data_IF_608657820906
#
_entry.id   IF_608657820906
#
_cell.length_a   1.000
_cell.length_b   1.000
_cell.length_c   1.000
_cell.angle_alpha   90.00
_cell.angle_beta   90.00
_cell.angle_gamma   90.00
#
_symmetry.space_group_name_H-M   'P 1'
#
loop_
_entity.id
_entity.type
_entity.pdbx_description
1 polymer ?
#
# COMPACT_ATOMS: atom_id res chain seq x y z
N UNK A 1 61.87 6.39 27.65
CA UNK A 1 62.58 7.08 25.96
C UNK A 1 62.53 5.47 25.41
N UNK A 2 61.63 6.09 24.46
CA UNK A 2 62.01 5.06 23.54
C UNK A 2 63.20 5.00 22.54
N UNK A 3 63.71 3.72 22.78
CA UNK A 3 65.11 3.32 22.06
C UNK A 3 64.10 3.34 20.73
N UNK A 4 64.73 4.68 19.93
CA UNK A 4 64.06 4.64 18.39
C UNK A 4 64.88 3.78 17.42
N UNK A 5 63.69 2.73 16.89
CA UNK A 5 64.43 1.44 16.27
C UNK A 5 64.36 1.77 14.73
N UNK A 6 65.66 2.19 14.74
CA UNK A 6 65.96 2.36 13.09
C UNK A 6 65.52 1.33 12.46
N UNK A 7 65.02 2.18 11.01
CA UNK A 7 64.33 1.17 10.03
C UNK A 7 65.43 0.20 9.11
N UNK A 8 65.02 -1.05 8.47
CA UNK A 8 65.98 -2.06 7.90
C UNK A 8 66.62 -0.85 6.89
N UNK A 9 66.40 -0.04 6.36
CA UNK A 9 66.99 0.58 5.83
C UNK A 9 67.79 1.41 5.99
N UNK A 10 67.89 2.77 7.02
CA UNK A 10 68.27 3.46 7.60
C UNK A 10 69.30 2.46 8.30
N UNK A 11 69.44 1.28 9.17
CA UNK A 11 70.76 0.20 9.52
C UNK A 11 71.59 0.20 8.16
N UNK A 12 71.00 0.16 6.78
CA UNK A 12 71.83 0.04 5.77
C UNK A 12 72.71 1.24 5.55
N UNK A 13 71.61 2.41 5.66
CA UNK A 13 72.74 3.32 5.55
C UNK A 13 73.59 3.47 6.19
N UNK A 14 73.30 3.63 7.35
CA UNK A 14 74.27 3.63 8.95
C UNK A 14 75.86 2.96 8.45
N UNK A 15 75.98 1.70 7.84
CA UNK A 15 76.58 0.48 7.94
C UNK A 15 77.17 1.18 6.44
N UNK A 16 76.78 1.63 5.43
CA UNK A 16 76.99 2.04 4.00
C UNK A 16 78.69 2.69 4.44
N UNK A 17 79.46 2.56 3.03
CA UNK A 17 80.63 2.86 2.68
C UNK A 17 80.52 4.39 1.55
N UNK A 18 79.23 4.40 1.21
CA UNK A 18 78.35 5.59 0.41
C UNK A 18 76.90 5.83 0.67
N UNK A 19 76.11 6.51 0.97
CA UNK A 19 75.22 6.69 1.42
C UNK A 19 74.30 7.13 0.16
N UNK A 20 74.98 7.59 -1.08
CA UNK A 20 74.08 8.06 -2.47
C UNK A 20 74.14 7.08 -3.24
N UNK A 21 75.44 5.84 -3.34
CA UNK A 21 75.08 4.55 -4.06
C UNK A 21 74.19 3.92 -3.07
N UNK A 22 74.13 3.78 -1.83
CA UNK A 22 73.32 2.97 -1.11
C UNK A 22 71.88 3.25 -1.47
N UNK A 23 71.25 4.36 -1.64
CA UNK A 23 70.39 5.05 -2.07
C UNK A 23 69.74 4.64 -3.66
N UNK A 24 70.79 5.02 -4.31
CA UNK A 24 71.13 4.63 -5.60
C UNK A 24 70.58 3.52 -6.28
N UNK A 25 71.56 2.18 -5.40
CA UNK A 25 71.07 0.99 -5.14
C UNK A 25 69.65 1.08 -5.14
N UNK A 26 68.87 0.93 -4.22
CA UNK A 26 67.74 0.86 -3.73
C UNK A 26 66.89 1.78 -4.91
N UNK A 27 66.63 3.05 -5.56
CA UNK A 27 66.07 3.39 -6.82
C UNK A 27 66.03 2.05 -7.36
N UNK A 28 67.43 2.08 -7.98
CA UNK A 28 67.53 0.68 -9.36
C UNK A 28 66.74 -0.34 -9.13
N UNK A 29 66.82 -0.70 -7.91
CA UNK A 29 66.19 -1.92 -7.31
C UNK A 29 64.71 -1.99 -7.26
N UNK A 30 64.16 -1.01 -7.21
CA UNK A 30 62.67 -0.59 -7.43
C UNK A 30 62.71 -0.56 -8.57
N UNK A 31 63.00 0.07 -9.77
CA UNK A 31 63.13 -0.29 -11.14
C UNK A 31 62.81 -1.79 -11.34
N UNK A 32 63.67 -2.47 -11.21
CA UNK A 32 63.71 -3.87 -11.42
C UNK A 32 62.72 -4.79 -10.78
N UNK A 33 61.99 -4.50 -9.76
CA UNK A 33 61.02 -4.90 -9.07
C UNK A 33 60.17 -4.71 -10.08
N UNK A 34 59.54 -3.70 -10.63
CA UNK A 34 58.33 -3.27 -11.72
C UNK A 34 58.54 -4.00 -12.86
N UNK A 35 59.64 -5.23 -13.12
CA UNK A 35 59.53 -5.55 -14.47
C UNK A 35 58.84 -6.45 -14.69
N UNK A 36 58.36 -7.22 -15.82
CA UNK A 36 57.12 -7.84 -15.72
C UNK A 36 58.11 -8.95 -16.43
N UNK A 37 57.91 -10.15 -15.97
CA UNK A 37 58.49 -11.69 -16.68
C UNK A 37 59.73 -12.07 -16.09
N UNK A 38 60.73 -11.49 -14.77
CA UNK A 38 62.42 -11.25 -14.66
C UNK A 38 61.71 -11.81 -13.38
N UNK A 39 62.98 -13.27 -13.04
CA UNK A 39 62.79 -13.77 -11.62
C UNK A 39 64.21 -13.35 -10.72
N UNK A 40 63.91 -13.32 -9.82
CA UNK A 40 64.47 -12.64 -8.22
C UNK A 40 65.85 -12.87 -8.76
N UNK A 41 66.49 -14.02 -9.08
CA UNK A 41 67.97 -14.44 -9.17
C UNK A 41 68.14 -13.24 -10.23
N UNK A 42 67.80 -13.46 -11.24
CA UNK A 42 67.77 -12.43 -12.73
C UNK A 42 67.94 -10.86 -12.33
N UNK A 43 67.14 -10.58 -11.27
CA UNK A 43 67.00 -8.99 -10.72
C UNK A 43 68.41 -8.57 -9.67
N UNK A 44 68.73 -9.41 -9.31
CA UNK A 44 69.94 -9.86 -8.38
C UNK A 44 71.21 -9.39 -8.85
N UNK A 45 70.73 -10.19 -9.98
CA UNK A 45 72.26 -10.46 -10.89
C UNK A 45 72.26 -9.36 -11.90
N UNK A 46 71.30 -8.79 -12.07
CA UNK A 46 71.36 -7.66 -13.00
C UNK A 46 71.99 -6.20 -12.28
N UNK A 47 70.91 -6.32 -11.05
CA UNK A 47 71.39 -5.11 -10.18
C UNK A 47 72.82 -5.30 -9.70
N UNK A 48 73.64 -6.14 -9.42
CA UNK A 48 75.21 -6.18 -9.37
C UNK A 48 75.94 -6.11 -10.10
N UNK A 49 75.28 -6.13 -11.66
CA UNK A 49 76.10 -5.60 -12.80
C UNK A 49 76.13 -4.26 -12.81
N UNK A 50 74.90 -3.99 -12.77
CA UNK A 50 74.42 -2.48 -13.14
C UNK A 50 75.44 -1.51 -12.14
N UNK A 51 75.51 -2.44 -10.82
CA UNK A 51 75.91 -1.52 -9.87
C UNK A 51 77.68 -1.70 -9.21
N UNK A 52 78.29 -2.87 -10.22
CA UNK A 52 79.30 -3.11 -9.72
C UNK A 52 80.48 -2.07 -9.33
N UNK A 53 80.20 -0.90 -9.83
CA UNK A 53 81.13 0.52 -9.42
C UNK A 53 80.36 1.07 -8.08
N UNK A 54 79.53 1.01 -7.61
CA UNK A 54 79.03 1.42 -5.95
C UNK A 54 79.98 1.14 -5.11
N UNK A 55 80.00 1.83 -4.40
CA UNK A 55 80.93 1.89 -2.91
C UNK A 55 80.01 1.48 -1.57
N UNK A 56 78.99 0.87 -2.02
CA UNK A 56 77.88 0.62 -0.62
C UNK A 56 77.83 -0.67 -0.02
N UNK A 57 79.47 -1.22 0.44
CA UNK A 57 79.83 -1.97 1.14
C UNK A 57 78.62 -3.44 2.05
N UNK A 58 77.93 -3.70 1.53
CA UNK A 58 77.02 -4.86 2.26
C UNK A 58 76.16 -5.12 1.15
N UNK A 59 75.51 -6.48 1.87
CA UNK A 59 74.78 -7.08 0.53
C UNK A 59 73.41 -6.83 0.09
N UNK A 60 73.28 -7.14 -1.42
CA UNK A 60 71.99 -6.39 -2.13
C UNK A 60 70.87 -7.00 -1.69
N UNK A 61 71.15 -8.63 -1.02
CA UNK A 61 69.61 -9.28 -0.69
C UNK A 61 68.63 -8.23 0.37
N UNK A 62 69.28 -7.48 1.11
CA UNK A 62 67.85 -6.45 1.96
C UNK A 62 67.93 -5.59 1.32
N UNK A 63 68.71 -5.15 0.28
CA UNK A 63 68.31 -3.78 -0.52
C UNK A 63 66.72 -4.24 -1.12
N UNK A 64 67.01 -5.69 -2.26
CA UNK A 64 66.16 -6.38 -3.07
C UNK A 64 65.04 -6.34 -1.78
N UNK A 65 65.05 -6.91 -0.89
CA UNK A 65 63.74 -7.11 0.16
C UNK A 65 63.31 -5.72 0.25
N UNK A 66 63.54 -4.95 0.66
CA UNK A 66 62.78 -3.67 0.87
C UNK A 66 62.47 -3.02 -0.72
N UNK A 67 62.96 -3.30 -2.11
CA UNK A 67 62.03 -2.87 -3.18
C UNK A 67 60.97 -3.59 -3.70
N UNK A 68 60.99 -5.14 -3.32
CA UNK A 68 59.88 -5.91 -3.47
C UNK A 68 58.86 -5.66 -2.64
N UNK A 69 58.88 -5.60 -1.52
CA UNK A 69 57.65 -5.26 -0.79
C UNK A 69 57.64 -3.28 -0.49
N UNK A 70 58.18 -2.98 -1.44
CA UNK A 70 57.53 -1.28 -1.80
C UNK A 70 57.83 -0.54 -0.75
N UNK A 71 58.89 -0.27 0.32
CA UNK A 71 58.53 0.31 1.37
C UNK A 71 58.78 1.73 1.21
N UNK A 72 57.80 2.43 0.96
CA UNK A 72 57.52 3.86 0.81
C UNK A 72 58.53 4.58 1.47
N UNK A 73 58.86 4.16 2.74
CA UNK A 73 59.32 5.50 3.88
C UNK A 73 60.97 5.00 3.42
N UNK A 74 61.47 3.73 3.18
CA UNK A 74 62.98 3.86 2.65
C UNK A 74 63.10 4.52 1.18
N UNK A 75 62.17 3.95 0.32
CA UNK A 75 62.26 5.00 -0.92
C UNK A 75 62.06 6.62 -1.20
N UNK A 76 61.47 6.63 -0.50
CA UNK A 76 61.43 8.34 0.43
C UNK A 76 62.91 8.74 0.43
N UNK A 77 63.37 7.85 1.95
CA UNK A 77 64.34 8.31 2.32
C UNK A 77 65.94 8.10 1.32
N UNK A 78 65.38 6.89 0.46
CA UNK A 78 66.52 7.15 -0.80
C UNK A 78 66.52 8.20 -1.56
N UNK A 79 65.69 8.60 -2.00
CA UNK A 79 65.01 9.75 -3.07
C UNK A 79 65.81 10.92 -2.39
N UNK A 80 65.69 10.97 -0.93
CA UNK A 80 65.64 12.29 -0.10
C UNK A 80 67.44 12.23 -0.24
N UNK A 81 67.93 11.56 0.06
CA UNK A 81 69.84 10.85 0.29
C UNK A 81 70.35 11.48 -1.67
N UNK A 82 69.71 10.82 -2.55
CA UNK A 82 70.32 10.75 -3.70
C UNK A 82 70.47 12.77 -3.99
N UNK A 83 68.71 13.16 -3.65
CA UNK A 83 68.46 14.31 -3.73
C UNK A 83 69.62 15.54 -3.09
N UNK A 84 70.02 14.72 -2.09
CA UNK A 84 70.81 16.21 -1.29
C UNK A 84 72.14 15.99 -1.36
N UNK A 85 72.41 14.77 -1.75
CA UNK A 85 74.14 14.19 -1.94
C UNK A 85 74.88 14.12 -2.86
N UNK A 86 73.97 13.70 -3.87
CA UNK A 86 74.04 13.35 -5.45
C UNK A 86 74.79 14.79 -6.35
N UNK A 87 75.80 14.40 -6.89
CA UNK A 87 76.25 15.87 -7.85
C UNK A 87 75.48 15.46 -9.32
N UNK A 88 75.02 16.61 -9.89
CA UNK A 88 74.87 17.50 -10.95
C UNK A 88 75.58 16.01 -12.04
N UNK A 89 76.80 15.87 -12.10
CA UNK A 89 77.36 15.50 -13.00
C UNK A 89 77.47 13.81 -12.92
N UNK A 90 76.17 13.11 -11.78
CA UNK A 90 76.19 11.88 -11.46
C UNK A 90 75.02 11.96 -11.73
N UNK A 91 73.51 12.72 -12.29
CA UNK A 91 72.56 12.76 -12.48
C UNK A 91 72.35 11.97 -13.86
N UNK A 92 72.68 12.28 -14.78
CA UNK A 92 72.80 11.88 -16.23
C UNK A 92 72.89 10.55 -15.75
N UNK A 93 73.99 9.93 -15.63
CA UNK A 93 74.76 8.36 -15.42
C UNK A 93 73.51 8.15 -14.69
N UNK A 94 73.06 8.37 -13.55
CA UNK A 94 72.32 7.47 -12.73
C UNK A 94 70.59 7.00 -13.52
N UNK A 95 70.70 8.33 -14.20
CA UNK A 95 69.10 8.40 -14.87
C UNK A 95 69.32 6.91 -16.26
N UNK A 96 70.83 7.36 -16.68
CA UNK A 96 70.82 6.29 -17.69
C UNK A 96 70.90 4.63 -17.49
N UNK A 97 71.49 4.51 -15.70
CA UNK A 97 71.06 3.47 -15.58
C UNK A 97 69.94 2.51 -15.07
N UNK A 98 69.02 4.05 -14.74
CA UNK A 98 67.76 3.38 -14.64
C UNK A 98 66.91 3.31 -16.16
N UNK A 99 67.26 3.91 -16.61
CA UNK A 99 66.95 3.48 -18.04
C UNK A 99 67.03 2.17 -18.59
N UNK A 100 68.30 1.66 -18.64
CA UNK A 100 68.98 0.54 -18.99
C UNK A 100 68.25 -0.55 -18.61
N UNK A 101 68.34 -0.58 -16.84
CA UNK A 101 67.84 -1.44 -16.03
C UNK A 101 66.50 -1.25 -16.42
N UNK A 102 65.48 -0.37 -16.66
CA UNK A 102 64.00 -0.73 -17.37
C UNK A 102 63.75 -1.45 -18.12
N UNK A 103 64.60 -1.14 -19.49
CA UNK A 103 64.32 -1.30 -20.78
C UNK A 103 65.32 -2.59 -21.52
N UNK A 104 66.06 -3.38 -20.46
CA UNK A 104 67.17 -4.01 -20.87
C UNK A 104 66.64 -5.87 -21.88
N UNK A 105 65.37 -5.90 -21.79
CA UNK A 105 64.85 -6.89 -22.67
C UNK A 105 63.50 -6.73 -23.05
N UNK A 106 63.14 -5.82 -23.04
CA UNK A 106 61.18 -5.34 -23.56
C UNK A 106 60.99 -4.28 -23.62
N UNK A 107 59.53 -4.32 -23.44
CA UNK A 107 58.73 -2.87 -23.35
C UNK A 107 59.00 -2.35 -21.84
N UNK A 108 58.68 -0.99 -22.04
CA UNK A 108 58.60 -0.45 -20.91
C UNK A 108 57.65 -0.55 -20.01
N UNK A 109 56.88 -1.36 -18.46
CA UNK A 109 56.21 -1.67 -18.37
C UNK A 109 55.66 0.05 -17.87
N UNK A 110 54.31 -0.04 -17.72
CA UNK A 110 53.57 1.01 -17.18
C UNK A 110 54.61 1.94 -15.70
N UNK A 111 54.46 1.08 -14.66
CA UNK A 111 55.36 1.39 -13.69
C UNK A 111 56.25 1.80 -13.47
N UNK A 112 57.02 1.50 -14.52
CA UNK A 112 57.95 1.76 -14.77
C UNK A 112 58.63 3.08 -15.66
N UNK A 113 58.11 3.51 -16.46
CA UNK A 113 57.34 4.82 -16.97
C UNK A 113 57.40 5.74 -16.09
N UNK A 114 56.27 5.92 -15.36
CA UNK A 114 56.13 6.39 -13.67
C UNK A 114 57.40 6.69 -13.05
N UNK A 115 57.93 5.68 -12.71
CA UNK A 115 59.56 5.85 -11.83
C UNK A 115 60.54 6.39 -12.72
N UNK A 116 60.80 6.25 -13.90
CA UNK A 116 61.24 7.02 -14.67
C UNK A 116 61.22 8.44 -14.36
N UNK A 117 60.03 8.77 -14.90
CA UNK A 117 59.48 10.18 -14.68
C UNK A 117 59.88 10.86 -13.66
N UNK A 118 59.32 9.97 -12.41
CA UNK A 118 59.90 10.38 -11.24
C UNK A 118 61.32 10.61 -10.94
N UNK A 119 62.20 9.47 -11.54
CA UNK A 119 63.59 9.71 -10.89
C UNK A 119 64.14 10.90 -12.35
N UNK A 120 63.34 11.27 -12.86
CA UNK A 120 64.10 12.56 -14.02
C UNK A 120 63.79 13.79 -13.37
N UNK A 121 62.95 13.84 -12.88
CA UNK A 121 62.15 15.16 -12.14
C UNK A 121 63.07 14.97 -10.27
N UNK A 122 63.45 13.95 -10.42
CA UNK A 122 64.36 14.18 -8.95
C UNK A 122 65.54 14.16 -9.02
N UNK A 123 66.06 13.77 -10.48
CA UNK A 123 67.52 14.40 -10.63
C UNK A 123 67.68 15.29 -11.32
N UNK A 124 67.10 16.08 -11.54
CA UNK A 124 66.64 17.69 -12.21
C UNK A 124 67.04 17.71 -13.51
N UNK A 125 66.59 16.46 -13.86
CA UNK A 125 66.43 16.21 -15.72
C UNK A 125 65.50 16.67 -16.13
N UNK A 126 65.32 17.58 -17.35
CA UNK A 126 64.58 18.18 -17.70
C UNK A 126 63.83 17.08 -18.68
N UNK A 127 62.13 17.12 -19.16
CA UNK A 127 61.59 16.36 -19.92
C UNK A 127 62.30 16.18 -21.51
N UNK A 128 63.01 17.04 -21.69
CA UNK A 128 63.61 17.22 -23.34
C UNK A 128 64.50 16.47 -22.92
N UNK A 129 65.62 16.25 -22.08
CA UNK A 129 66.87 15.66 -22.14
C UNK A 129 66.99 14.28 -21.73
N UNK A 130 65.16 14.20 -20.53
CA UNK A 130 65.00 12.58 -20.61
C UNK A 130 64.79 12.31 -21.84
N UNK A 131 63.99 12.38 -23.00
CA UNK A 131 63.27 11.75 -24.12
C UNK A 131 64.32 11.96 -24.97
N UNK A 132 65.41 12.86 -25.36
CA UNK A 132 66.45 12.70 -25.76
C UNK A 132 67.13 10.92 -25.20
N UNK A 133 67.62 11.20 -24.14
CA UNK A 133 68.29 9.90 -23.13
C UNK A 133 67.37 8.67 -23.49
N UNK A 134 66.40 8.92 -23.82
CA UNK A 134 65.32 7.28 -23.90
C UNK A 134 65.78 7.35 -24.67
N UNK A 135 65.25 8.02 -25.96
CA UNK A 135 65.56 7.63 -27.32
C UNK A 135 66.65 7.24 -27.83
N UNK A 136 67.79 7.93 -27.31
CA UNK A 136 69.27 7.08 -27.81
C UNK A 136 69.42 5.99 -27.19
N UNK A 137 68.70 5.48 -25.72
CA UNK A 137 69.23 4.34 -25.40
C UNK A 137 68.51 3.03 -26.16
N UNK A 138 67.12 3.61 -26.28
CA UNK A 138 66.11 2.16 -26.80
C UNK A 138 65.57 2.27 -28.62
N UNK A 139 66.46 3.09 -28.71
CA UNK A 139 66.01 3.20 -30.57
C UNK A 139 64.97 4.31 -30.91
N UNK A 140 63.91 4.02 -29.06
CA UNK A 140 61.91 4.26 -29.83
C UNK A 140 61.78 5.71 -28.93
N UNK A 141 61.24 7.07 -29.38
CA UNK A 141 60.81 7.65 -28.61
C UNK A 141 59.83 7.57 -27.86
N UNK A 142 59.87 8.18 -26.04
CA UNK A 142 59.21 8.03 -24.76
C UNK A 142 57.91 8.28 -25.50
N UNK A 143 57.01 7.53 -25.83
CA UNK A 143 55.29 7.76 -25.43
C UNK A 143 55.00 8.43 -23.83
N UNK A 144 53.75 9.23 -24.01
CA UNK A 144 53.14 9.76 -22.90
C UNK A 144 52.61 8.39 -22.35
N UNK A 145 52.83 8.58 -20.95
CA UNK A 145 51.82 7.54 -20.17
C UNK A 145 50.87 7.71 -20.23
N UNK A 146 50.08 6.63 -20.01
CA UNK A 146 48.80 6.06 -20.45
C UNK A 146 48.29 6.73 -18.81
N UNK A 147 47.19 6.76 -18.39
CA UNK A 147 45.98 7.14 -17.43
C UNK A 147 45.19 5.95 -16.81
N UNK A 148 45.95 5.35 -15.48
CA UNK A 148 45.08 4.03 -15.74
C UNK A 148 43.53 5.12 -14.51
N UNK A 149 43.75 5.91 -13.88
CA UNK A 149 42.42 7.03 -13.80
C UNK A 149 41.41 7.36 -14.73
N UNK A 150 41.69 6.98 -15.89
CA UNK A 150 40.76 7.24 -17.41
C UNK A 150 40.45 6.19 -17.44
N UNK A 151 38.67 6.25 -17.31
CA UNK A 151 38.12 4.94 -18.06
C UNK A 151 38.22 4.17 -19.53
N UNK A 152 38.80 5.44 -20.29
CA UNK A 152 39.62 5.06 -21.55
C UNK A 152 40.18 4.16 -21.54
N UNK A 153 41.16 4.47 -20.75
CA UNK A 153 42.74 3.13 -20.26
C UNK A 153 41.57 1.90 -20.19
N UNK A 154 40.68 1.68 -19.41
CA UNK A 154 40.17 0.35 -19.57
C UNK A 154 39.20 -0.62 -20.59
N UNK A 155 38.84 0.52 -20.96
CA UNK A 155 38.08 0.28 -22.59
C UNK A 155 39.35 -0.52 -23.33
N UNK A 156 40.30 -0.28 -23.28
CA UNK A 156 41.39 -0.85 -24.13
C UNK A 156 42.23 -1.91 -23.43
N UNK A 157 42.49 -2.37 -22.28
CA UNK A 157 43.11 -2.62 -21.43
C UNK A 157 41.43 -3.80 -21.20
N UNK A 158 40.27 -3.39 -20.87
CA UNK A 158 39.81 -4.54 -20.67
C UNK A 158 38.45 -4.81 -21.04
N UNK A 159 38.11 -5.31 -22.52
CA UNK A 159 37.51 -5.21 -23.21
C UNK A 159 36.46 -5.78 -22.92
N UNK A 160 36.82 -7.22 -22.50
CA UNK A 160 36.13 -8.20 -21.91
C UNK A 160 35.07 -7.57 -20.96
N UNK A 161 35.32 -7.11 -19.65
CA UNK A 161 34.45 -6.30 -18.77
C UNK A 161 33.37 -5.38 -19.18
N UNK A 162 33.96 -4.72 -20.12
CA UNK A 162 32.96 -3.97 -20.54
C UNK A 162 31.91 -4.52 -21.91
N UNK A 163 32.32 -5.67 -22.77
CA UNK A 163 31.11 -6.25 -23.11
C UNK A 163 30.35 -7.24 -22.10
N UNK A 164 30.84 -7.63 -21.03
CA UNK A 164 29.76 -8.11 -20.34
C UNK A 164 28.99 -7.33 -19.35
N UNK A 165 29.32 -6.16 -19.29
CA UNK A 165 28.63 -4.79 -18.66
C UNK A 165 27.72 -4.17 -19.67
N UNK A 166 28.12 -4.17 -20.56
CA UNK A 166 26.99 -4.00 -21.89
C UNK A 166 26.01 -4.84 -22.23
N UNK A 167 26.35 -6.60 -21.91
CA UNK A 167 25.14 -7.55 -22.15
C UNK A 167 24.32 -7.52 -20.84
N UNK A 168 24.54 -7.47 -19.87
CA UNK A 168 23.88 -7.25 -18.67
C UNK A 168 23.47 -6.03 -18.76
N UNK A 169 23.37 -4.75 -18.92
CA UNK A 169 22.38 -3.69 -19.44
C UNK A 169 21.42 -4.05 -20.40
N UNK A 170 22.08 -4.61 -21.07
CA UNK A 170 20.84 -5.23 -22.41
C UNK A 170 20.16 -5.89 -22.11
N UNK A 171 20.21 -7.14 -21.08
CA UNK A 171 19.53 -8.18 -20.73
C UNK A 171 18.56 -7.41 -19.39
N UNK A 172 19.18 -6.55 -18.76
CA UNK A 172 18.31 -5.89 -17.66
C UNK A 172 17.23 -4.90 -18.25
N UNK A 173 17.50 -4.31 -19.30
CA UNK A 173 16.45 -3.35 -20.20
C UNK A 173 15.37 -4.28 -21.04
N UNK A 174 15.73 -5.79 -21.76
CA UNK A 174 14.89 -6.37 -21.39
C UNK A 174 13.90 -6.94 -20.98
N UNK A 175 14.72 -7.52 -19.31
CA UNK A 175 13.76 -7.94 -18.14
C UNK A 175 12.94 -6.57 -17.84
N UNK A 176 13.30 -5.73 -17.79
CA UNK A 176 12.55 -4.27 -17.79
C UNK A 176 11.43 -4.13 -18.81
N UNK A 177 11.56 -4.33 -19.69
CA UNK A 177 10.60 -4.09 -20.83
C UNK A 177 9.16 -5.58 -21.02
N UNK A 178 9.99 -6.81 -20.74
CA UNK A 178 8.81 -7.90 -20.08
C UNK A 178 8.37 -7.54 -19.31
N UNK A 179 8.70 -7.25 -18.07
CA UNK A 179 8.22 -6.61 -16.44
C UNK A 179 7.33 -6.03 -16.86
N UNK A 180 7.16 -4.71 -18.12
CA UNK A 180 5.93 -3.78 -17.97
C UNK A 180 5.23 -4.54 -18.94
N UNK A 181 5.18 -5.22 -20.06
CA UNK A 181 4.23 -5.85 -20.82
C UNK A 181 3.64 -6.85 -20.05
N UNK A 182 4.27 -7.51 -19.14
CA UNK A 182 3.65 -8.01 -18.31
C UNK A 182 2.50 -7.54 -17.08
N UNK A 183 2.80 -6.24 -16.41
CA UNK A 183 2.36 -5.42 -16.11
C UNK A 183 1.04 -4.77 -16.89
N UNK A 184 1.00 -4.66 -17.88
CA UNK A 184 -0.05 -4.24 -18.84
C UNK A 184 -1.05 -5.15 -19.20
N UNK A 185 -0.27 -6.46 -19.26
CA UNK A 185 -1.16 -7.62 -19.84
C UNK A 185 -2.26 -7.61 -18.16
N UNK A 186 -1.69 -8.19 -17.26
CA UNK A 186 -2.03 -7.80 -16.26
C UNK A 186 -3.49 -7.09 -15.44
N UNK A 187 -2.98 -5.64 -16.26
CA UNK A 187 -4.01 -4.81 -15.84
C UNK A 187 -5.14 -4.96 -16.71
N UNK A 188 -4.87 -5.09 -17.79
CA UNK A 188 -5.77 -5.58 -18.97
C UNK A 188 -6.82 -6.24 -18.57
N UNK A 189 -6.46 -7.62 -17.90
CA UNK A 189 -6.60 -9.17 -17.54
C UNK A 189 -7.85 -8.60 -16.25
N UNK A 190 -7.34 -8.28 -15.33
CA UNK A 190 -8.28 -7.09 -14.40
C UNK A 190 -9.07 -6.59 -14.70
N UNK A 191 -8.88 -5.18 -15.40
CA UNK A 191 -9.93 -4.55 -15.90
C UNK A 191 -11.07 -5.70 -16.82
N UNK A 192 -11.10 -6.40 -17.80
CA UNK A 192 -11.97 -7.16 -18.70
C UNK A 192 -12.57 -8.44 -17.14
N UNK A 193 -11.53 -8.71 -16.42
CA UNK A 193 -12.68 -9.46 -15.10
C UNK A 193 -13.60 -8.56 -14.36
N UNK A 194 -13.37 -7.16 -14.30
CA UNK A 194 -13.93 -6.21 -13.17
C UNK A 194 -15.22 -5.77 -14.12
N UNK A 195 -15.32 -5.79 -15.47
CA UNK A 195 -16.38 -5.16 -16.59
C UNK A 195 -17.21 -6.55 -16.54
N UNK A 196 -16.65 -8.08 -16.54
CA UNK A 196 -17.22 -9.32 -17.20
C UNK A 196 -17.80 -9.22 -15.77
N UNK A 197 -17.53 -9.27 -14.20
CA UNK A 197 -18.68 -8.89 -12.95
C UNK A 197 -19.45 -8.18 -12.60
N UNK A 198 -19.14 -6.72 -13.44
CA UNK A 198 -20.74 -5.47 -13.39
C UNK A 198 -21.88 -6.15 -14.34
N UNK A 199 -21.36 -6.80 -15.96
CA UNK A 199 -21.93 -7.34 -16.63
C UNK A 199 -23.32 -8.02 -16.00
N UNK A 200 -22.15 -9.02 -15.29
CA UNK A 200 -23.24 -10.24 -14.40
C UNK A 200 -24.00 -9.73 -13.20
N UNK A 201 -23.31 -8.82 -12.52
CA UNK A 201 -24.33 -8.27 -11.81
C UNK A 201 -24.92 -7.43 -12.22
N UNK A 202 -25.52 -6.59 -13.00
CA UNK A 202 -26.14 -5.67 -14.09
C UNK A 202 -27.53 -6.87 -14.48
N UNK A 203 -27.55 -7.74 -15.47
CA UNK A 203 -27.92 -8.68 -15.69
C UNK A 203 -28.72 -9.63 -14.88
N UNK A 204 -27.92 -9.99 -13.21
CA UNK A 204 -28.87 -10.39 -12.29
C UNK A 204 -29.60 -9.47 -11.44
N UNK A 205 -29.69 -8.10 -11.62
CA UNK A 205 -30.47 -7.39 -11.29
C UNK A 205 -31.56 -7.10 -11.92
N UNK A 206 -31.19 -7.09 -13.37
CA UNK A 206 -32.55 -7.33 -14.45
C UNK A 206 -33.07 -8.53 -14.35
N UNK A 207 -33.02 -9.52 -14.16
CA UNK A 207 -33.79 -10.74 -13.84
C UNK A 207 -34.11 -10.69 -12.77
N UNK A 208 -33.74 -10.45 -11.88
CA UNK A 208 -34.44 -10.16 -10.51
C UNK A 208 -35.76 -9.01 -10.71
N UNK A 209 -35.64 -7.46 -11.03
CA UNK A 209 -36.75 -7.16 -11.61
C UNK A 209 -37.76 -7.51 -12.00
N UNK A 210 -37.48 -8.46 -13.69
CA UNK A 210 -38.16 -9.29 -14.03
C UNK A 210 -38.90 -10.20 -13.19
N UNK A 211 -38.40 -10.61 -12.40
CA UNK A 211 -39.27 -11.89 -11.85
C UNK A 211 -40.37 -11.10 -10.63
N UNK A 212 -39.76 -9.59 -10.04
CA UNK A 212 -40.12 -9.00 -9.32
C UNK A 212 -41.57 -8.52 -9.82
N UNK A 213 -41.18 -8.13 -11.15
CA UNK A 213 -42.32 -7.05 -11.53
C UNK A 213 -43.37 -8.70 -11.96
N UNK A 214 -42.97 -9.54 -12.65
CA UNK A 214 -43.85 -10.88 -12.82
C UNK A 214 -44.73 -11.23 -11.83
N UNK A 215 -44.02 -11.41 -10.51
CA UNK A 215 -44.82 -11.29 -8.96
C UNK A 215 -45.53 -10.66 -8.71
N UNK A 216 -45.01 -9.64 -9.06
CA UNK A 216 -46.14 -8.29 -8.65
C UNK A 216 -47.77 -8.06 -9.78
N UNK A 217 -47.26 -8.34 -11.19
CA UNK A 217 -48.73 -8.70 -12.09
C UNK A 217 -49.63 -9.74 -11.65
N UNK A 218 -48.55 -11.13 -11.50
CA UNK A 218 -48.99 -11.94 -10.71
C UNK A 218 -50.05 -11.82 -9.09
N UNK A 219 -49.52 -11.43 -8.03
CA UNK A 219 -50.60 -10.92 -7.16
C UNK A 219 -51.52 -9.53 -7.43
N UNK A 220 -51.37 -8.81 -8.03
CA UNK A 220 -52.50 -7.99 -8.92
C UNK A 220 -53.83 -8.56 -9.48
N UNK A 221 -53.12 -9.48 -10.41
CA UNK A 221 -54.27 -10.43 -11.04
C UNK A 221 -54.75 -11.01 -10.07
N UNK A 222 -54.30 -11.81 -9.05
CA UNK A 222 -54.67 -12.93 -8.04
C UNK A 222 -55.64 -11.48 -6.89
N UNK A 223 -55.44 -10.70 -6.18
CA UNK A 223 -56.33 -9.54 -6.00
C UNK A 223 -57.37 -9.56 -6.78
N UNK A 224 -57.78 -9.09 -8.38
CA UNK A 224 -58.72 -8.90 -9.11
C UNK A 224 -59.89 -9.85 -9.27
N UNK A 225 -59.11 -11.21 -9.35
CA UNK A 225 -59.91 -11.85 -9.36
C UNK A 225 -60.80 -12.40 -8.32
N UNK A 226 -60.26 -12.15 -6.67
CA UNK A 226 -60.44 -12.09 -5.55
C UNK A 226 -61.94 -11.07 -5.27
N UNK A 227 -61.58 -9.78 -5.58
CA UNK A 227 -62.40 -8.81 -5.62
C UNK A 227 -63.31 -9.30 -6.12
N UNK A 228 -63.21 -9.98 -7.75
CA UNK A 228 -64.50 -9.88 -8.36
C UNK A 228 -65.34 -11.21 -7.26
N UNK A 229 -64.59 -12.39 -6.95
CA UNK A 229 -64.95 -13.33 -6.46
C UNK A 229 -66.29 -12.39 -5.51
N UNK A 230 -65.60 -11.60 -4.57
CA UNK A 230 -66.30 -11.41 -3.69
C UNK A 230 -67.65 -10.37 -4.06
N UNK A 231 -66.86 -9.92 -4.95
CA UNK A 231 -68.93 -8.75 -5.42
C UNK A 231 -69.72 -9.85 -6.43
N UNK A 232 -68.67 -10.68 -6.93
CA UNK A 232 -70.06 -11.60 -7.10
C UNK A 232 -70.80 -12.71 -5.97
N UNK A 233 -70.12 -12.95 -5.06
CA UNK A 233 -70.92 -13.40 -3.53
C UNK A 233 -71.64 -12.39 -2.84
N UNK A 234 -71.58 -11.26 -3.41
CA UNK A 234 -72.20 -10.12 -3.01
C UNK A 234 -73.78 -10.10 -3.62
N UNK A 235 -73.32 -9.76 -4.43
CA UNK A 235 -74.56 -9.79 -5.60
C UNK A 235 -75.45 -11.41 -5.23
N UNK A 236 -75.02 -12.31 -5.32
CA UNK A 236 -75.64 -13.29 -4.98
C UNK A 236 -76.05 -13.87 -3.73
N UNK A 237 -76.18 -13.10 -2.52
CA UNK A 237 -76.22 -13.08 -1.13
C UNK A 237 -77.42 -12.06 -1.57
N UNK A 238 -76.83 -10.56 -2.26
CA UNK A 238 -77.91 -9.59 -1.82
C UNK A 238 -79.59 -10.01 -2.82
N UNK A 239 -78.84 -10.95 -4.31
CA UNK A 239 -80.58 -11.55 -4.77
C UNK A 239 -80.99 -12.21 -3.79
N UNK A 240 -80.24 -13.74 -3.13
CA UNK A 240 -80.99 -14.39 -2.24
C UNK A 240 -81.76 -13.22 -1.06
N UNK A 241 -81.13 -12.16 -0.33
CA UNK A 241 -81.88 -11.60 0.48
C UNK A 241 -83.21 -10.71 -0.25
N UNK A 242 -82.93 -10.49 -1.31
CA UNK A 242 -84.20 -9.68 -2.03
C UNK A 242 -85.27 -10.14 -2.47
N UNK A 243 -84.80 -12.35 -2.39
CA UNK A 243 -85.80 -12.97 -3.06
C UNK A 243 -86.39 -13.73 -1.31
N UNK A 244 -86.10 -13.51 -0.41
CA UNK A 244 -86.59 -14.02 1.13
C UNK A 244 -86.85 -12.65 1.28
N UNK A 245 -86.69 -11.77 1.36
CA UNK A 245 -87.87 -10.20 1.58
C UNK A 245 -89.40 -10.36 0.85
N UNK A 246 -88.98 -10.90 -0.56
CA UNK A 246 -90.12 -11.04 -0.59
C UNK A 246 -91.11 -12.07 -0.60
N UNK A 247 -90.19 -13.34 -0.27
CA UNK A 247 -90.98 -14.49 0.26
C UNK A 247 -91.81 -14.47 1.77
N UNK A 248 -91.37 -13.28 2.12
CA UNK A 248 -91.62 -13.04 3.74
C UNK A 248 -93.01 -12.22 3.30
N UNK A 249 -92.94 -11.53 2.34
CA UNK A 249 -93.99 -10.62 2.30
C UNK A 249 -95.16 -11.26 1.60
N UNK A 250 -94.97 -12.18 0.49
CA UNK A 250 -95.88 -12.88 0.34
C UNK A 250 -96.40 -13.71 1.51
N UNK A 251 -96.09 -14.31 2.56
CA UNK A 251 -96.39 -15.02 3.73
C UNK A 251 -97.22 -14.24 4.46
N UNK A 252 -96.54 -12.56 4.76
CA UNK A 252 -97.47 -11.67 5.18
C UNK A 252 -98.49 -11.31 4.89
N UNK A 253 -98.74 -11.40 3.74
CA UNK A 253 -100.22 -10.96 2.57
C UNK A 253 -101.07 -12.22 2.49
N UNK A 254 -100.24 -13.37 2.61
CA UNK A 254 -101.59 -14.81 2.83
C UNK A 254 -101.86 -14.89 4.44
N UNK A 255 -101.24 -14.71 5.22
CA UNK A 255 -101.48 -14.25 6.81
C UNK A 255 -102.59 -13.35 7.02
N UNK A 256 -102.67 -12.13 6.20
CA UNK A 256 -103.12 -10.98 5.91
C UNK A 256 -104.57 -11.22 5.75
N UNK A 257 -104.89 -12.08 4.63
CA UNK A 257 -106.22 -12.49 3.97
C UNK A 257 -106.70 -13.86 5.02
N UNK A 258 -105.95 -14.01 6.08
CA UNK A 258 -106.83 -14.90 6.90
C UNK A 258 -106.85 -14.44 8.47
N UNK A 259 -106.78 -12.93 8.85
CA UNK A 259 -107.00 -12.35 10.16
C UNK A 259 -107.69 -11.41 9.95
N UNK A 260 -109.09 -11.04 9.70
CA UNK A 260 -109.96 -10.34 9.96
C UNK A 260 -110.62 -10.81 11.79
N UNK A 261 -109.99 -10.16 12.86
CA UNK A 261 -110.49 -10.41 13.53
C UNK A 261 -109.56 -8.88 14.87
N UNK A 262 -110.35 -8.42 15.40
CA UNK A 262 -109.00 -7.08 16.54
C UNK A 262 -108.75 -7.56 17.42
N UNK A 263 -108.17 -7.68 18.06
CA UNK A 263 -107.92 -7.71 19.69
C UNK A 263 -106.75 -6.42 20.15
N UNK A 264 -107.59 -5.49 21.46
CA UNK A 264 -106.94 -4.33 21.69
C UNK A 264 -105.72 -4.52 22.17
N UNK A 265 -105.30 -3.13 21.93
CA UNK A 265 -103.49 -2.22 22.40
C UNK A 265 -103.67 -2.13 23.78
N UNK A 266 -102.43 -2.94 25.03
CA UNK A 266 -102.44 -3.13 26.11
C UNK A 266 -102.34 -1.50 26.40
N UNK A 267 -102.67 -1.22 27.92
CA UNK A 267 -103.00 -0.31 28.80
C UNK A 267 -101.88 0.67 28.87
N UNK A 268 -102.38 1.74 28.42
CA UNK A 268 -100.92 2.42 28.39
C UNK A 268 -100.05 3.04 30.13
N UNK A 269 -101.64 2.97 31.26
CA UNK A 269 -101.21 3.30 32.51
C UNK A 269 -100.02 1.49 33.00
N UNK A 270 -100.58 0.55 32.61
CA UNK A 270 -99.55 -0.73 33.07
C UNK A 270 -98.56 -0.50 32.71
N UNK A 271 -97.90 0.51 31.27
CA UNK A 271 -96.92 0.56 30.86
C UNK A 271 -95.93 1.64 31.75
N UNK A 272 -96.53 2.58 32.24
CA UNK A 272 -96.60 3.75 32.73
C UNK A 272 -95.60 3.29 34.49
N UNK A 273 -96.41 2.49 35.01
CA UNK A 273 -96.22 1.61 36.99
C UNK A 273 -95.25 0.90 36.34
N UNK A 274 -94.90 0.00 35.49
CA UNK A 274 -93.86 -0.78 35.23
C UNK A 274 -92.33 -0.19 34.85
N UNK A 275 -92.31 1.31 34.28
CA UNK A 275 -91.54 2.09 34.14
C UNK A 275 -90.67 2.69 35.96
N UNK A 276 -91.65 2.72 36.88
CA UNK A 276 -91.45 2.83 38.08
C UNK A 276 -91.12 2.08 38.78
N UNK A 277 -90.80 0.70 38.30
CA UNK A 277 -91.18 -0.82 39.16
C UNK A 277 -92.07 -1.00 40.02
N UNK A 278 -92.78 -0.63 39.59
CA UNK A 278 -94.33 -0.96 40.53
C UNK A 278 -95.55 -1.92 39.75
N UNK A 279 -95.98 -2.65 40.46
CA UNK A 279 -97.35 -3.40 40.15
C UNK A 279 -98.31 -2.77 39.84
N UNK A 280 -99.25 -3.13 38.94
CA UNK A 280 -100.57 -2.29 38.89
C UNK A 280 -101.60 -2.61 40.14
N UNK A 281 -101.89 -1.36 40.46
CA UNK A 281 -102.84 -1.17 41.70
C UNK A 281 -102.46 -0.36 42.53
N UNK A 282 -101.01 0.48 42.07
CA UNK A 282 -99.93 0.63 43.39
C UNK A 282 -101.13 2.20 43.60
N UNK A 283 -100.87 2.65 44.71
CA UNK A 283 -101.83 4.10 44.96
C UNK A 283 -100.73 5.62 44.91
N UNK A 284 -101.11 6.32 44.97
CA UNK A 284 -100.17 7.81 44.52
C UNK A 284 -99.21 8.03 45.70
N UNK A 285 -99.17 7.34 47.21
CA UNK A 285 -98.19 8.07 47.74
C UNK A 285 -97.33 6.84 47.44
N UNK A 286 -97.09 5.36 46.71
CA UNK A 286 -96.09 4.44 46.44
C UNK A 286 -95.65 4.84 45.00
N UNK A 287 -96.82 5.35 44.65
CA UNK A 287 -95.83 6.56 42.87
C UNK A 287 -95.08 7.20 43.23
N UNK A 288 -95.32 8.14 44.11
CA UNK A 288 -94.65 9.57 44.88
C UNK A 288 -93.14 8.79 45.52
N UNK A 289 -93.37 7.81 46.33
CA UNK A 289 -92.24 7.20 46.88
C UNK A 289 -91.14 6.29 45.75
N UNK A 290 -91.81 5.70 44.87
CA UNK A 290 -91.23 5.18 43.77
C UNK A 290 -90.39 5.70 42.80
N UNK A 291 -90.79 6.88 42.71
CA UNK A 291 -90.53 8.47 41.50
C UNK A 291 -89.52 9.24 42.27
N UNK A 292 -89.25 9.57 43.73
CA UNK A 292 -88.18 9.87 44.84
C UNK A 292 -87.16 9.09 44.57
N UNK A 293 -87.18 7.89 44.86
CA UNK A 293 -86.39 6.69 45.02
C UNK A 293 -85.42 6.47 42.77
N UNK A 294 -86.25 6.56 42.29
CA UNK A 294 -85.54 6.28 40.46
C UNK A 294 -85.02 7.43 40.61
N UNK A 295 -85.08 8.92 41.09
CA UNK A 295 -85.57 10.33 41.27
C UNK A 295 -83.74 10.30 41.05
N UNK A 296 -83.09 9.90 42.21
CA UNK A 296 -82.70 9.82 43.15
C UNK A 296 -81.02 8.90 43.06
N UNK A 297 -81.80 7.95 42.32
CA UNK A 297 -80.33 6.66 41.43
C UNK A 297 -80.23 6.98 40.24
N UNK A 298 -81.36 7.76 39.09
CA UNK A 298 -80.63 8.18 37.62
C UNK A 298 -80.84 9.68 38.10
N UNK A 299 -80.30 10.11 38.91
CA UNK A 299 -80.08 11.89 38.68
C UNK A 299 -79.06 12.25 37.77
N UNK A 300 -78.70 12.63 36.99
CA UNK A 300 -77.80 13.60 36.45
C UNK A 300 -76.67 13.83 36.83
N UNK A 301 -76.99 14.82 37.63
CA UNK A 301 -76.27 15.27 38.97
C UNK A 301 -75.28 14.65 39.39
N UNK A 302 -75.57 13.22 39.97
CA UNK A 302 -74.37 12.08 40.53
C UNK A 302 -73.67 11.60 39.63
N UNK A 303 -73.89 12.21 38.08
CA UNK A 303 -73.29 11.49 37.40
C UNK A 303 -71.73 12.10 37.00
N UNK A 304 -72.41 13.53 37.49
CA UNK A 304 -71.27 14.35 36.59
C UNK A 304 -69.80 14.33 36.80
N UNK A 305 -68.83 13.89 37.37
CA UNK A 305 -67.99 13.06 37.53
C UNK A 305 -67.60 11.51 36.55
N UNK A 306 -68.91 11.60 35.64
CA UNK A 306 -68.56 10.03 34.76
C UNK A 306 -68.23 10.62 33.46
N UNK A 307 -68.32 9.50 32.61
CA UNK A 307 -68.12 10.16 31.07
C UNK A 307 -69.35 10.41 30.30
N UNK A 308 -68.95 11.14 29.29
CA UNK A 308 -70.18 12.43 28.31
C UNK A 308 -71.73 10.78 28.32
N UNK A 309 -71.45 9.93 28.07
CA UNK A 309 -72.01 8.53 27.33
C UNK A 309 -73.38 8.55 28.43
N UNK A 310 -72.16 8.22 29.85
CA UNK A 310 -73.09 8.03 31.43
C UNK A 310 -74.29 9.02 31.51
N UNK A 311 -73.62 10.17 31.64
CA UNK A 311 -74.51 11.68 31.59
C UNK A 311 -75.96 11.43 30.55
N UNK A 312 -75.58 11.48 29.30
CA UNK A 312 -76.28 11.16 28.56
C UNK A 312 -77.69 9.75 28.95
N UNK A 313 -77.01 8.75 28.49
CA UNK A 313 -77.59 7.83 29.42
C UNK A 313 -78.61 7.81 30.69
N UNK A 314 -77.87 8.44 31.59
CA UNK A 314 -78.68 9.08 33.12
C UNK A 314 -79.77 9.80 32.50
N UNK A 315 -79.38 10.90 31.92
CA UNK A 315 -80.36 11.92 31.29
C UNK A 315 -82.00 11.07 30.64
N UNK A 316 -81.68 10.66 29.74
CA UNK A 316 -82.71 9.94 28.78
C UNK A 316 -83.61 8.97 29.85
N UNK A 317 -82.72 8.30 31.11
CA UNK A 317 -83.37 7.54 31.96
C UNK A 317 -84.22 8.15 32.75
N UNK A 318 -83.78 9.17 33.39
CA UNK A 318 -84.29 10.44 34.18
C UNK A 318 -85.36 11.24 34.06
N UNK A 319 -85.85 11.19 32.10
CA UNK A 319 -86.46 12.08 31.54
C UNK A 319 -87.97 11.18 31.91
N UNK A 320 -87.43 9.71 30.85
CA UNK A 320 -88.40 8.57 31.19
C UNK A 320 -89.15 8.47 32.04
N UNK A 321 -88.04 8.10 33.36
CA UNK A 321 -89.00 7.90 34.81
C UNK A 321 -90.16 9.19 35.20
N UNK A 322 -89.33 10.40 34.84
CA UNK A 322 -90.21 11.58 35.14
C UNK A 322 -91.54 11.69 33.96
N UNK A 323 -91.68 11.12 32.71
CA UNK A 323 -92.44 11.05 31.82
C UNK A 323 -93.73 10.30 32.47
N UNK A 324 -93.15 9.54 32.75
CA UNK A 324 -93.62 7.59 33.52
C UNK A 324 -94.68 8.30 34.77
N UNK A 325 -94.08 9.07 35.57
CA UNK A 325 -94.45 9.59 36.79
C UNK A 325 -95.44 10.82 36.75
N UNK A 326 -95.49 11.89 35.42
CA UNK A 326 -96.02 12.98 35.72
C UNK A 326 -97.74 12.08 34.76
N UNK A 327 -97.23 11.04 33.85
CA UNK A 327 -98.61 10.38 33.09
C UNK A 327 -99.50 9.92 33.96
N UNK A 328 -98.73 8.90 35.27
CA UNK A 328 -99.37 8.75 36.43
C UNK A 328 -100.16 9.14 37.31
N UNK A 329 -99.56 10.54 37.60
CA UNK A 329 -100.41 11.25 38.30
C UNK A 329 -100.88 12.32 38.19
N UNK A 330 -101.28 12.58 36.47
CA UNK A 330 -102.62 13.13 35.61
C UNK A 330 -103.90 12.09 35.56
N UNK A 331 -103.49 10.88 35.58
CA UNK A 331 -104.26 9.73 34.90
C UNK A 331 -105.02 8.56 35.87
N UNK A 332 -104.15 8.80 37.52
CA UNK A 332 -104.39 7.64 38.99
C UNK A 332 -105.23 9.24 39.67
#
# INVERSE_FOLDING_TARGET
MSIARFSPFELLLLKSRSQVDTATLLLLAWVLVHRQQVSEGQRRRRLAQVTAQFRHGHELGPVMSIAHNQDLQAIQLAAEVVRKECSNERSLSILYQAITVATDDGELSLNNHYILGFLADLLNVTPATFSTLFHELTGKPLQSAEDPSRDAYWQVHDPEYHARKARDAHAAEQKAKEAEERQRANKEQQQQKQQNKQRQQEEAHREKAKQEQAKQEQNKREQDKQQERRKRQEQTQQQERQRWQQEQKRQEEARRQQRERPSSPPDRNTRALAVLGLTPGANRADIRRAYRRMAQLHHPDRFYSGSEHQIALASTRFQRIKSAYDYLMQNT
#
